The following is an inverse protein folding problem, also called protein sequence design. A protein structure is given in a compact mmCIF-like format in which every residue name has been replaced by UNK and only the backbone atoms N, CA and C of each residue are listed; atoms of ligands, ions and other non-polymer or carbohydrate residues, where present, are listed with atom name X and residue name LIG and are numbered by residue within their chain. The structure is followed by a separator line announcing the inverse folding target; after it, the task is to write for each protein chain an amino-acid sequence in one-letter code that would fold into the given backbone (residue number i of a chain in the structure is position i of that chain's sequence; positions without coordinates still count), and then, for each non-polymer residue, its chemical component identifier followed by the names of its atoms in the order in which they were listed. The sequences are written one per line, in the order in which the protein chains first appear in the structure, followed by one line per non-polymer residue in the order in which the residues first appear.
data_IF_704168623650
#
_entry.id   IF_704168623650
#
_cell.length_a   1.000
_cell.length_b   1.000
_cell.length_c   1.000
_cell.angle_alpha   90.00
_cell.angle_beta   90.00
_cell.angle_gamma   90.00
#
_symmetry.space_group_name_H-M   'P 1'
#
loop_
_entity.id
_entity.type
_entity.pdbx_description
1 polymer ?
#
# COMPACT_ATOMS: atom_id res chain seq x y z
N UNK A 1 -4.15 -16.96 -20.58
CA UNK A 1 -3.23 -16.34 -18.89
C UNK A 1 -2.57 -17.30 -18.80
N UNK A 2 -1.04 -17.08 -18.46
CA UNK A 2 -0.17 -17.78 -17.61
C UNK A 2 -0.31 -18.43 -16.28
N UNK A 3 -0.11 -19.91 -16.25
CA UNK A 3 0.18 -20.18 -14.97
C UNK A 3 1.06 -18.89 -13.77
N UNK A 4 0.48 -18.94 -12.82
CA UNK A 4 1.10 -18.23 -11.83
C UNK A 4 2.88 -18.86 -11.83
N UNK A 5 2.82 -20.36 -11.60
CA UNK A 5 4.07 -20.68 -11.43
C UNK A 5 4.90 -20.51 -13.03
N UNK A 6 4.64 -20.11 -13.90
CA UNK A 6 5.25 -19.97 -15.08
C UNK A 6 5.41 -17.59 -15.24
N UNK A 7 5.10 -17.29 -14.39
CA UNK A 7 4.75 -15.82 -14.32
C UNK A 7 5.92 -15.26 -13.13
N UNK A 8 6.88 -14.98 -14.27
CA UNK A 8 8.63 -14.46 -13.75
C UNK A 8 8.59 -13.14 -13.78
N UNK A 9 9.30 -12.91 -12.17
CA UNK A 9 9.06 -11.27 -11.98
C UNK A 9 9.46 -10.56 -13.00
N UNK A 10 10.38 -10.56 -14.01
CA UNK A 10 10.30 -9.70 -15.09
C UNK A 10 9.33 -9.69 -15.86
N UNK A 11 8.50 -10.47 -15.74
CA UNK A 11 7.23 -10.57 -16.89
C UNK A 11 6.03 -9.56 -15.84
N UNK A 12 6.09 -9.93 -15.05
CA UNK A 12 5.41 -8.69 -13.85
C UNK A 12 5.79 -6.95 -13.86
N UNK A 13 7.07 -6.78 -14.04
CA UNK A 13 8.00 -5.74 -14.40
C UNK A 13 7.32 -5.02 -15.38
N UNK A 14 7.18 -6.01 -16.96
CA UNK A 14 6.35 -5.69 -17.91
C UNK A 14 4.89 -4.77 -17.49
N UNK A 15 3.95 -5.52 -17.21
CA UNK A 15 3.13 -5.69 -16.91
C UNK A 15 2.60 -4.60 -16.42
N UNK A 16 2.99 -4.19 -15.06
CA UNK A 16 2.80 -3.43 -14.42
C UNK A 16 3.00 -1.71 -14.90
N UNK A 17 3.98 -1.78 -15.93
CA UNK A 17 4.76 -0.27 -16.64
C UNK A 17 3.70 -0.30 -17.76
N UNK A 18 3.10 -1.40 -18.32
CA UNK A 18 1.95 -1.13 -19.46
C UNK A 18 0.38 -0.43 -19.08
N UNK A 19 0.52 -0.17 -17.60
CA UNK A 19 -0.92 -0.52 -17.37
C UNK A 19 -0.77 1.37 -16.79
N UNK A 20 -2.15 1.55 -17.43
CA UNK A 20 -2.38 3.39 -17.95
C UNK A 20 -3.71 3.59 -17.60
N UNK A 21 -3.95 2.84 -16.52
CA UNK A 21 -5.88 3.09 -15.78
C UNK A 21 -5.77 2.56 -14.67
N UNK A 22 -6.44 3.34 -13.93
CA UNK A 22 -6.39 3.05 -12.39
C UNK A 22 -7.54 1.77 -12.08
N UNK A 23 -8.57 1.69 -12.90
CA UNK A 23 -9.44 0.27 -12.82
C UNK A 23 -8.78 -1.08 -13.35
N UNK A 24 -7.85 -1.16 -14.37
CA UNK A 24 -7.12 -2.19 -14.95
C UNK A 24 -5.95 -2.17 -13.69
N UNK A 25 -5.16 -1.20 -13.28
CA UNK A 25 -4.81 -1.32 -11.81
C UNK A 25 -4.94 -2.62 -10.67
N UNK A 26 -6.02 -1.64 -10.30
CA UNK A 26 -7.04 -2.67 -9.27
C UNK A 26 -7.08 -3.70 -9.72
N UNK A 27 -7.75 -4.23 -10.72
CA UNK A 27 -8.10 -5.69 -11.24
C UNK A 27 -6.77 -6.34 -11.17
N UNK A 28 -5.69 -5.92 -12.07
CA UNK A 28 -4.66 -6.61 -11.90
C UNK A 28 -3.85 -7.07 -10.52
N UNK A 29 -3.88 -6.29 -9.86
CA UNK A 29 -3.22 -6.17 -8.31
C UNK A 29 -4.15 -7.42 -7.44
N UNK A 30 -5.60 -6.97 -7.81
CA UNK A 30 -6.63 -8.16 -7.20
C UNK A 30 -6.28 -9.61 -7.68
N UNK A 31 -6.45 -9.62 -8.68
CA UNK A 31 -6.77 -11.01 -9.53
C UNK A 31 -5.61 -11.87 -9.46
N UNK A 32 -4.06 -10.92 -10.04
CA UNK A 32 -2.87 -11.42 -10.35
C UNK A 32 -1.76 -11.01 -9.57
N UNK A 33 -1.29 -10.18 -9.10
CA UNK A 33 -0.57 -9.76 -8.36
C UNK A 33 -0.19 -10.11 -7.19
N UNK A 34 -0.86 -10.00 -6.10
CA UNK A 34 -0.94 -10.23 -4.99
C UNK A 34 -0.60 -12.10 -4.85
N UNK A 35 -1.23 -12.55 -5.65
CA UNK A 35 -1.09 -14.05 -5.79
C UNK A 35 0.46 -14.75 -6.32
N UNK A 36 1.38 -13.58 -6.66
CA UNK A 36 2.62 -13.97 -7.05
C UNK A 36 3.21 -14.34 -5.50
N UNK A 37 4.09 -15.40 -6.08
CA UNK A 37 4.92 -15.70 -4.63
C UNK A 37 6.09 -14.67 -4.69
N UNK A 38 6.26 -14.05 -5.42
CA UNK A 38 7.50 -12.80 -5.01
C UNK A 38 6.65 -11.39 -4.68
N UNK A 39 5.43 -11.12 -4.66
CA UNK A 39 4.17 -10.24 -4.44
C UNK A 39 5.07 -9.47 -3.31
N UNK A 40 5.76 -10.12 -1.92
CA UNK A 40 6.05 -8.76 -1.18
C UNK A 40 7.28 -7.83 -1.31
N UNK A 41 8.15 -8.66 -1.72
CA UNK A 41 9.69 -7.87 -2.31
C UNK A 41 9.12 -6.84 -3.69
N UNK A 42 8.27 -7.38 -4.77
CA UNK A 42 7.94 -6.78 -5.71
C UNK A 42 7.06 -5.53 -5.43
N UNK A 43 6.11 -5.52 -4.37
CA UNK A 43 5.00 -4.46 -4.22
C UNK A 43 6.07 -3.47 -3.27
N UNK A 44 7.12 -3.71 -2.69
CA UNK A 44 7.79 -2.78 -1.97
C UNK A 44 8.92 -2.05 -3.45
N UNK A 45 9.42 -2.55 -4.11
CA UNK A 45 10.03 -2.29 -5.24
C UNK A 45 9.34 -1.00 -6.00
N UNK A 46 8.12 -1.87 -6.31
CA UNK A 46 7.29 -0.84 -7.24
C UNK A 46 6.83 0.55 -6.54
N UNK A 47 6.75 0.26 -5.27
CA UNK A 47 6.48 1.29 -4.39
C UNK A 47 7.42 2.87 -4.37
N UNK A 48 9.07 2.03 -4.90
CA UNK A 48 9.87 3.09 -5.28
C UNK A 48 9.97 3.92 -6.46
N UNK A 49 8.87 3.05 -7.20
CA UNK A 49 9.28 3.65 -8.63
C UNK A 49 8.48 5.19 -8.69
N UNK A 50 9.26 5.80 -9.73
CA UNK A 50 8.49 7.28 -10.22
C UNK A 50 7.38 7.18 -10.58
N UNK A 51 7.02 6.26 -11.28
CA UNK A 51 5.42 6.23 -12.86
C UNK A 51 4.50 5.64 -11.23
N UNK A 52 3.88 6.46 -11.81
CA UNK A 52 2.39 7.10 -11.23
C UNK A 52 1.53 5.67 -11.12
N UNK A 53 1.16 4.82 -12.05
CA UNK A 53 0.60 3.73 -12.15
C UNK A 53 1.58 2.56 -11.67
N UNK A 54 2.85 2.45 -11.35
CA UNK A 54 3.62 1.51 -11.07
C UNK A 54 3.73 1.79 -9.32
N UNK A 55 3.96 2.86 -9.18
CA UNK A 55 3.77 3.20 -7.37
C UNK A 55 2.86 2.89 -6.90
N UNK A 56 1.43 3.07 -7.72
CA UNK A 56 -0.02 2.63 -6.97
C UNK A 56 0.12 1.23 -6.76
N UNK A 57 0.54 0.53 -7.83
CA UNK A 57 0.22 -1.09 -8.15
C UNK A 57 0.89 -1.77 -6.78
N UNK A 58 2.03 -0.89 -6.46
CA UNK A 58 3.04 -1.44 -5.30
C UNK A 58 1.98 -1.67 -4.00
N UNK A 59 1.66 -0.21 -4.21
CA UNK A 59 0.69 -0.13 -2.67
C UNK A 59 -0.62 -0.60 -2.56
N UNK A 60 -1.64 -1.00 -3.95
CA UNK A 60 -2.45 -1.62 -3.88
C UNK A 60 -2.11 -3.17 -3.75
N UNK A 61 -0.95 -3.80 -4.25
CA UNK A 61 -0.59 -5.10 -4.19
C UNK A 61 -0.39 -5.10 -2.32
N UNK A 62 0.37 -4.69 -1.89
CA UNK A 62 1.05 -4.72 -0.23
C UNK A 62 -0.26 -4.47 0.28
N UNK A 63 -1.42 -3.75 -0.09
CA UNK A 63 -2.61 -3.81 0.98
C UNK A 63 -3.50 -4.66 1.23
N UNK A 64 -3.46 -5.35 0.08
CA UNK A 64 -3.91 -7.21 -0.31
C UNK A 64 -3.39 -8.07 0.63
N UNK A 65 -1.96 -7.81 0.24
CA UNK A 65 -0.82 -8.65 1.16
C UNK A 65 -1.06 -8.33 2.67
N UNK A 66 -1.28 -7.81 3.02
CA UNK A 66 -1.68 -7.17 4.89
C UNK A 66 -2.45 -7.86 5.00
N UNK A 67 -3.51 -8.23 3.89
CA UNK A 67 -4.89 -8.55 4.30
C UNK A 67 -5.16 -10.20 4.61
N UNK A 68 -3.67 -10.89 4.30
CA UNK A 68 -3.71 -11.91 4.46
C UNK A 68 -2.38 -12.58 5.28
N UNK A 69 -2.59 -13.03 6.69
CA UNK A 69 -1.67 -13.41 7.55
C UNK A 69 -0.62 -14.11 7.41
N UNK A 70 0.39 -13.82 7.73
CA UNK A 70 1.86 -14.17 7.23
C UNK A 70 2.55 -13.95 5.68
N UNK A 71 1.41 -12.90 5.10
CA UNK A 71 2.55 -13.09 3.44
C UNK A 71 3.24 -11.80 3.60
N UNK A 72 3.51 -11.11 4.39
CA UNK A 72 4.57 -10.08 4.76
C UNK A 72 5.00 -10.28 6.30
N UNK A 73 6.74 -10.09 6.32
CA UNK A 73 7.20 -10.09 7.55
C UNK A 73 6.88 -8.77 8.27
N UNK A 74 7.54 -8.65 9.86
CA UNK A 74 7.18 -7.42 10.68
C UNK A 74 7.97 -6.22 9.90
N UNK A 75 9.51 -6.74 9.42
CA UNK A 75 10.36 -5.66 8.78
C UNK A 75 9.84 -5.06 7.24
N UNK A 76 9.13 -6.12 6.94
CA UNK A 76 8.60 -5.35 5.54
C UNK A 76 7.54 -4.75 5.36
N UNK A 77 6.05 -4.91 6.47
CA UNK A 77 5.60 -4.61 7.29
C UNK A 77 5.76 -3.05 7.31
N UNK A 78 6.82 -2.47 8.56
CA UNK A 78 7.36 -1.42 8.94
C UNK A 78 7.59 -0.44 8.22
N UNK A 79 8.59 -1.36 7.12
CA UNK A 79 9.46 -0.16 5.36
C UNK A 79 8.00 -0.12 4.60
N UNK A 80 6.88 -0.96 4.09
CA UNK A 80 6.12 -0.69 3.83
C UNK A 80 5.06 0.44 4.44
N UNK A 81 4.65 0.84 5.90
CA UNK A 81 4.23 1.71 6.81
C UNK A 81 4.90 2.70 6.10
N UNK A 82 6.22 2.81 6.49
CA UNK A 82 7.19 4.33 6.70
C UNK A 82 7.12 5.40 4.75
N UNK A 83 6.76 3.79 4.20
CA UNK A 83 6.65 4.40 2.48
C UNK A 83 5.46 5.13 2.36
N UNK A 84 4.53 4.13 3.04
CA UNK A 84 2.45 4.61 2.60
C UNK A 84 2.71 6.10 3.41
N UNK A 85 3.15 6.36 4.77
CA UNK A 85 3.38 7.70 5.35
C UNK A 85 3.47 9.17 4.63
N UNK A 86 4.77 8.66 3.64
CA UNK A 86 5.87 9.16 3.08
C UNK A 86 4.62 9.89 1.72
N UNK A 87 4.12 8.50 1.06
CA UNK A 87 3.44 8.87 -0.05
C UNK A 87 1.76 9.71 -0.32
N UNK A 88 1.69 9.85 1.47
CA UNK A 88 0.31 10.71 1.43
C UNK A 88 0.35 12.04 1.19
N UNK A 89 1.71 12.56 0.85
CA UNK A 89 1.92 14.02 0.35
C UNK A 89 2.21 13.80 -1.00
N UNK A 90 1.51 13.06 -1.72
CA UNK A 90 1.89 12.34 -3.01
C UNK A 90 1.47 13.23 -4.07
N UNK A 91 1.72 14.07 -5.22
CA UNK A 91 0.47 15.05 -5.70
C UNK A 91 -0.39 14.32 -6.61
N UNK A 92 -0.22 12.70 -6.60
CA UNK A 92 -1.21 11.65 -7.55
C UNK A 92 -1.80 11.14 -6.68
N UNK A 93 -3.66 11.64 -6.81
CA UNK A 93 -4.18 11.31 -5.83
C UNK A 93 -4.57 9.77 -5.76
N UNK A 94 -4.43 8.98 -6.81
CA UNK A 94 -3.95 7.47 -6.83
C UNK A 94 -3.43 7.22 -5.78
N UNK A 95 -2.34 7.90 -6.27
CA UNK A 95 -0.85 7.04 -4.68
C UNK A 95 -1.56 7.54 -3.34
N UNK A 96 -1.66 8.38 -3.70
CA UNK A 96 -2.23 9.14 -2.05
C UNK A 96 -3.24 8.06 -1.32
N UNK A 97 -4.51 7.72 -2.22
CA UNK A 97 -5.22 6.70 -1.94
C UNK A 97 -4.99 5.00 -1.86
N UNK A 98 -4.43 5.01 -2.39
CA UNK A 98 -3.51 3.80 -2.26
C UNK A 98 -2.69 3.71 -1.22
N UNK A 99 -1.96 4.26 -0.61
CA UNK A 99 -0.98 4.81 0.68
C UNK A 99 -2.21 4.74 1.73
N UNK A 100 -3.43 5.71 1.60
CA UNK A 100 -4.06 5.57 2.95
C UNK A 100 -5.04 3.89 2.87
N UNK A 101 -5.14 3.16 1.48
CA UNK A 101 -5.55 2.17 1.95
C UNK A 101 -4.47 0.99 2.70
N UNK A 102 -3.18 1.04 2.47
CA UNK A 102 -1.82 0.69 3.28
C UNK A 102 -1.96 0.81 4.60
N UNK A 103 -1.85 1.77 4.54
CA UNK A 103 -2.14 2.51 6.24
C UNK A 103 -3.34 1.93 6.98
N UNK A 104 -4.47 1.89 6.59
CA UNK A 104 -5.54 1.43 7.01
C UNK A 104 -5.49 -0.24 7.43
N UNK A 105 -5.26 -0.74 6.44
CA UNK A 105 -4.80 -2.46 6.60
C UNK A 105 -4.17 -2.79 7.27
N UNK A 106 -2.88 -2.02 7.90
CA UNK A 106 -1.83 -1.94 8.33
C UNK A 106 -2.30 -1.69 10.00
N UNK A 107 -3.51 -0.93 10.02
CA UNK A 107 -4.09 -0.79 11.55
C UNK A 107 -4.99 -1.88 11.50
N UNK A 108 -5.29 -2.89 10.54
CA UNK A 108 -6.61 -3.61 11.24
C UNK A 108 -6.09 -5.04 11.15
N UNK A 109 -4.58 -5.01 10.87
CA UNK A 109 -3.99 -6.06 11.03
C UNK A 109 -3.78 -7.11 12.68
N UNK A 110 -3.42 -5.99 13.59
CA UNK A 110 -3.60 -6.51 14.99
C UNK A 110 -3.84 -4.89 15.69
N UNK A 111 -4.09 -5.11 16.95
CA UNK A 111 -3.75 -3.67 17.98
C UNK A 111 -2.64 -3.36 18.18
N UNK A 112 -1.44 -3.66 17.95
CA UNK A 112 -0.63 -3.05 18.21
C UNK A 112 -0.11 -1.95 16.71
N UNK A 113 -0.63 -2.73 15.50
CA UNK A 113 0.13 -1.81 14.52
C UNK A 113 -1.11 -0.43 14.66
N UNK A 114 -2.21 -1.11 15.20
CA UNK A 114 -3.37 -0.11 15.52
C UNK A 114 -2.23 1.47 16.24
N UNK A 115 -2.26 0.54 17.57
CA UNK A 115 -1.25 1.68 18.52
C UNK A 115 -0.17 2.26 17.66
N UNK A 116 0.85 1.87 16.75
CA UNK A 116 1.81 2.32 16.22
C UNK A 116 1.14 4.16 15.86
N UNK A 117 0.53 3.55 14.48
CA UNK A 117 0.22 4.44 13.95
C UNK A 117 -0.99 4.99 14.30
N UNK A 118 -1.34 5.54 15.55
CA UNK A 118 -2.12 6.32 16.10
C UNK A 118 -1.04 6.93 16.93
N UNK A 119 -0.26 6.68 17.62
CA UNK A 119 1.51 7.18 18.09
C UNK A 119 1.93 8.38 17.23
N UNK A 120 1.64 7.40 15.60
CA UNK A 120 2.96 8.41 14.58
C UNK A 120 1.55 9.38 14.70
N UNK A 121 0.85 9.54 13.97
CA UNK A 121 0.23 10.60 13.37
C UNK A 121 -0.40 11.68 14.56
N UNK A 122 -0.28 11.10 15.65
CA UNK A 122 -0.65 12.70 17.33
C UNK A 122 -0.03 13.96 17.02
N UNK A 123 1.53 13.71 16.56
CA UNK A 123 1.51 15.54 16.18
C UNK A 123 0.69 16.34 15.17
N UNK A 124 0.03 15.15 14.34
CA UNK A 124 -1.18 15.90 13.27
C UNK A 124 -2.39 16.55 13.46
N UNK A 125 -2.71 16.58 14.54
CA UNK A 125 -3.97 17.11 14.97
C UNK A 125 -4.59 18.21 14.66
N UNK A 126 -3.02 19.12 14.71
CA UNK A 126 -3.44 20.58 14.14
C UNK A 126 -2.66 21.06 13.52
N UNK A 127 -1.98 20.07 12.31
CA UNK A 127 -1.26 20.62 11.06
C UNK A 127 -2.13 21.30 10.67
N UNK A 128 -0.88 22.49 10.11
CA UNK A 128 -1.84 23.21 8.54
C UNK A 128 -1.33 22.50 7.48
N UNK A 129 -0.53 21.41 7.33
CA UNK A 129 -0.73 20.30 6.00
C UNK A 129 -1.87 19.31 5.75
N UNK A 130 -2.54 20.26 4.50
CA UNK A 130 -3.98 19.39 3.93
C UNK A 130 -3.52 17.80 3.87
N UNK A 131 -2.77 16.94 3.67
CA UNK A 131 -2.53 15.95 3.46
C UNK A 131 -2.04 15.37 4.96
N UNK A 132 -1.81 15.94 5.95
CA UNK A 132 -1.66 15.29 7.24
C UNK A 132 -3.03 15.37 7.94
N UNK A 133 -3.90 16.27 7.99
CA UNK A 133 -4.76 16.75 8.29
C UNK A 133 -6.04 15.05 7.64
N UNK A 134 -5.57 15.09 6.79
CA UNK A 134 -6.00 13.54 6.18
C UNK A 134 -6.24 12.52 6.63
N UNK A 135 -4.81 12.32 6.69
CA UNK A 135 -4.29 11.13 7.41
C UNK A 135 -4.78 10.88 8.59
N UNK A 136 -4.49 12.28 9.72
CA UNK A 136 -5.22 12.19 10.86
C UNK A 136 -6.83 11.93 11.23
N UNK A 137 -7.09 12.31 10.28
CA UNK A 137 -8.75 11.90 10.70
C UNK A 137 -9.19 10.57 10.03
N UNK A 138 -8.67 10.06 9.02
CA UNK A 138 -8.37 8.68 8.72
C UNK A 138 -8.41 7.82 9.62
N UNK A 139 -7.21 8.32 10.61
CA UNK A 139 -6.55 7.12 11.34
C UNK A 139 -6.99 7.21 12.67
N UNK A 140 -7.97 8.40 12.79
CA UNK A 140 -9.16 8.29 14.21
C UNK A 140 -10.46 7.67 13.93
N UNK A 141 -10.64 7.80 12.84
CA UNK A 141 -11.65 7.29 11.87
C UNK A 141 -11.85 5.25 12.35
N UNK A 142 -10.67 4.86 12.03
CA UNK A 142 -10.34 3.86 11.89
C UNK A 142 -10.34 2.60 13.21
N UNK A 143 -9.30 3.85 14.41
CA UNK A 143 -9.47 3.57 15.54
C UNK A 143 -10.25 3.71 16.06
N UNK A 144 -11.33 4.00 16.15
CA UNK A 144 -12.92 4.40 16.53
C UNK A 144 -13.61 2.86 16.29
N UNK A 145 -13.59 2.88 14.88
CA UNK A 145 -14.07 1.06 14.36
C UNK A 145 -13.47 -0.56 14.53
N UNK A 146 -12.05 -0.31 15.55
CA UNK A 146 -11.53 -1.77 16.03
C UNK A 146 -12.17 -2.12 17.84
#
# INVERSE_FOLDING_TARGET
LQPIDTFYPEIADIWVEDIQNIEIAELTCMNLFQHLPYAPAKSLHWIADEQEYVQTCGFLTAARLLMKKGDMTERASGELLDQAICAVHSESYYVRNAALLVIRKYMQHNEEHAFQVCRLVEGMADSEVEAEQILYNMVKEEAADL
#
